data_IF_826665565769
#
_entry.id   IF_826665565769
#
_cell.length_a   1.000
_cell.length_b   1.000
_cell.length_c   1.000
_cell.angle_alpha   90.00
_cell.angle_beta   90.00
_cell.angle_gamma   90.00
#
_symmetry.space_group_name_H-M   'P 1'
#
loop_
_entity.id
_entity.type
_entity.pdbx_description
1 polymer ?
#
# COMPACT_ATOMS: atom_id res chain seq x y z
N UNK A 1 0.30 0.97 37.43
CA UNK A 1 1.48 0.72 37.35
C UNK A 1 2.06 -0.15 35.96
N UNK A 2 1.16 0.38 34.93
CA UNK A 2 1.63 -0.78 33.64
C UNK A 2 2.39 0.17 32.77
N UNK A 3 2.53 1.26 32.98
CA UNK A 3 3.18 2.45 31.92
C UNK A 3 4.60 2.31 32.00
N UNK A 4 5.48 2.31 33.44
CA UNK A 4 6.75 2.19 32.84
C UNK A 4 7.15 0.42 32.47
N UNK A 5 6.84 -0.39 32.36
CA UNK A 5 7.18 -1.94 31.85
C UNK A 5 7.32 -1.22 30.81
N UNK A 6 6.26 -0.99 30.38
CA UNK A 6 6.19 -1.15 28.48
C UNK A 6 7.21 0.20 27.90
N UNK A 7 7.81 0.87 28.60
CA UNK A 7 8.84 2.26 28.09
C UNK A 7 9.78 1.56 28.23
N UNK A 8 10.59 0.65 29.50
CA UNK A 8 10.85 -0.05 29.63
C UNK A 8 11.24 -0.84 28.44
N UNK A 9 10.61 -1.84 28.40
CA UNK A 9 10.91 -3.00 27.12
C UNK A 9 11.25 -2.20 25.72
N UNK A 10 10.35 -0.67 25.55
CA UNK A 10 10.93 -0.27 24.40
C UNK A 10 12.24 0.72 24.26
N UNK A 11 12.89 0.90 25.64
CA UNK A 11 14.52 1.45 25.26
C UNK A 11 15.47 0.00 25.56
N UNK A 12 14.70 -1.21 26.02
CA UNK A 12 15.67 -2.36 25.69
C UNK A 12 15.49 -2.69 24.10
N UNK A 13 14.36 -2.74 23.62
CA UNK A 13 14.71 -3.10 22.55
C UNK A 13 15.38 -1.97 21.23
N UNK A 14 14.95 -0.84 21.86
CA UNK A 14 16.41 0.16 21.08
C UNK A 14 17.57 -0.02 21.40
N UNK A 15 18.24 -0.57 22.31
CA UNK A 15 19.67 -0.44 22.72
C UNK A 15 20.04 -1.98 21.88
N UNK A 16 19.40 -2.59 21.89
CA UNK A 16 19.39 -3.95 21.20
C UNK A 16 20.47 -4.50 19.71
N UNK A 17 20.28 -3.06 19.31
CA UNK A 17 20.90 -2.39 17.93
C UNK A 17 22.16 -2.29 18.34
N UNK A 18 22.73 -1.63 19.23
CA UNK A 18 24.03 -1.37 19.85
C UNK A 18 25.19 -2.48 20.26
N UNK A 19 24.08 -3.93 20.10
CA UNK A 19 25.21 -4.88 20.75
C UNK A 19 25.76 -5.73 19.93
N UNK A 20 25.05 -5.74 18.74
CA UNK A 20 26.02 -5.74 17.31
C UNK A 20 27.42 -5.04 16.87
N UNK A 21 28.43 -5.72 17.66
CA UNK A 21 29.43 -4.75 16.71
C UNK A 21 30.66 -5.55 16.13
N UNK A 22 31.14 -5.02 14.76
CA UNK A 22 32.37 -5.27 14.08
C UNK A 22 33.71 -6.13 15.46
N UNK A 23 33.90 -6.72 14.73
CA UNK A 23 35.19 -7.63 15.43
C UNK A 23 36.63 -6.39 15.46
N UNK A 24 37.06 -6.35 16.13
CA UNK A 24 38.46 -5.38 16.01
C UNK A 24 39.40 -5.26 14.25
N UNK A 25 39.16 -3.98 14.09
CA UNK A 25 39.57 -3.85 12.68
C UNK A 25 38.74 -3.96 11.67
N UNK A 26 37.73 -4.41 11.98
CA UNK A 26 36.12 -4.90 10.83
C UNK A 26 35.27 -3.49 11.24
N UNK A 27 34.56 -3.16 9.56
CA UNK A 27 33.31 -2.44 10.11
C UNK A 27 32.16 -3.34 9.91
N UNK A 28 30.93 -2.48 10.65
CA UNK A 28 29.65 -3.03 10.24
C UNK A 28 28.92 -2.62 9.23
N UNK A 29 28.53 -2.81 7.90
CA UNK A 29 27.96 -2.46 6.58
C UNK A 29 26.69 -2.94 6.76
N UNK A 30 25.79 -1.37 6.48
CA UNK A 30 24.29 -2.31 5.93
C UNK A 30 24.20 -1.26 4.98
N UNK A 31 23.00 -2.31 4.22
CA UNK A 31 23.17 -2.21 3.06
C UNK A 31 21.48 -2.12 3.09
N UNK A 32 20.30 -1.26 2.73
CA UNK A 32 19.11 -1.06 2.27
C UNK A 32 18.34 -0.90 1.21
N UNK A 33 17.35 -1.52 0.60
CA UNK A 33 16.74 -1.24 -0.78
C UNK A 33 15.77 -0.22 -0.56
N UNK A 34 16.34 1.24 -0.20
CA UNK A 34 15.35 2.24 -0.68
C UNK A 34 14.16 2.07 -1.34
N UNK A 35 13.26 2.42 -0.60
CA UNK A 35 11.40 2.20 -1.10
C UNK A 35 11.43 1.66 -2.61
N UNK A 36 11.83 0.56 -2.26
CA UNK A 36 11.94 -0.91 -2.92
C UNK A 36 10.52 -1.33 -3.48
N UNK A 37 9.65 -0.98 -2.58
CA UNK A 37 8.05 -1.31 -2.62
C UNK A 37 7.72 -0.60 -3.53
N UNK A 38 7.92 1.17 -3.60
CA UNK A 38 7.12 2.43 -4.37
C UNK A 38 7.64 1.92 -5.65
N UNK A 39 9.27 1.27 -6.09
CA UNK A 39 10.06 1.43 -6.96
C UNK A 39 9.45 0.07 -8.20
N UNK A 40 9.05 -0.83 -7.34
CA UNK A 40 8.79 -2.59 -8.32
C UNK A 40 7.49 -2.31 -8.52
N UNK A 41 6.32 -1.32 -7.76
CA UNK A 41 5.02 -1.62 -7.72
C UNK A 41 4.88 -0.69 -9.37
N UNK A 42 6.27 0.47 -9.19
CA UNK A 42 5.68 1.72 -10.59
C UNK A 42 6.30 0.81 -11.59
N UNK A 43 6.92 0.20 -11.79
CA UNK A 43 7.93 -0.71 -12.79
C UNK A 43 6.91 -2.15 -13.36
N UNK A 44 6.05 -2.67 -12.25
CA UNK A 44 5.22 -3.22 -12.43
C UNK A 44 4.21 -2.97 -13.67
N UNK A 45 3.98 -1.61 -13.17
CA UNK A 45 2.40 -0.90 -13.77
C UNK A 45 2.89 0.22 -14.82
N UNK A 46 4.29 -0.03 -15.16
CA UNK A 46 5.27 0.69 -16.16
C UNK A 46 4.08 2.03 -15.82
N UNK A 47 4.19 2.80 -14.40
CA UNK A 47 3.99 4.25 -14.49
C UNK A 47 5.13 5.16 -14.52
N UNK A 48 5.41 5.42 -16.25
CA UNK A 48 6.20 6.11 -16.45
C UNK A 48 6.84 7.70 -15.60
N UNK A 49 5.70 8.44 -15.12
CA UNK A 49 6.41 9.51 -14.11
C UNK A 49 6.81 9.10 -12.77
N UNK A 50 6.81 8.21 -12.28
CA UNK A 50 7.13 7.78 -11.17
C UNK A 50 8.01 6.98 -11.47
N UNK A 51 8.52 6.56 -12.37
CA UNK A 51 10.13 5.86 -12.88
C UNK A 51 10.81 6.69 -12.88
N UNK A 52 10.25 7.81 -13.93
CA UNK A 52 10.82 9.35 -13.86
C UNK A 52 11.87 9.78 -12.73
N UNK A 53 10.66 10.08 -12.18
CA UNK A 53 10.86 10.73 -10.47
C UNK A 53 12.01 9.93 -10.12
N UNK A 54 12.09 8.43 -10.14
CA UNK A 54 12.95 7.60 -9.40
C UNK A 54 14.57 7.74 -9.53
N UNK A 55 14.51 8.11 -11.26
CA UNK A 55 15.90 8.07 -11.72
C UNK A 55 16.08 9.45 -11.71
N UNK A 56 15.41 10.70 -11.78
CA UNK A 56 15.88 12.05 -11.43
C UNK A 56 16.38 12.09 -10.32
N UNK A 57 15.63 11.57 -9.04
CA UNK A 57 16.38 11.32 -7.16
C UNK A 57 17.30 10.57 -7.63
N UNK A 58 17.10 9.21 -8.14
CA UNK A 58 18.84 8.54 -7.83
C UNK A 58 19.83 8.87 -8.29
N UNK A 59 19.68 10.10 -9.67
CA UNK A 59 21.01 11.39 -9.78
C UNK A 59 20.99 12.05 -9.13
N UNK A 60 20.34 12.30 -8.44
CA UNK A 60 20.60 13.86 -7.53
C UNK A 60 20.23 14.29 -7.86
N UNK A 61 19.08 14.77 -9.22
CA UNK A 61 18.36 16.32 -9.22
C UNK A 61 16.81 16.26 -9.53
N UNK A 62 16.47 15.12 -8.43
CA UNK A 62 14.96 15.25 -8.49
C UNK A 62 14.64 15.17 -7.01
N UNK A 63 13.95 15.69 -6.94
CA UNK A 63 13.41 15.99 -5.36
C UNK A 63 12.70 14.34 -4.91
N UNK A 64 12.43 14.46 -3.51
CA UNK A 64 12.03 13.42 -2.72
C UNK A 64 10.89 12.85 -3.13
N UNK A 65 10.59 11.69 -3.53
CA UNK A 65 9.27 10.92 -4.22
C UNK A 65 7.67 11.78 -3.38
N UNK A 66 7.94 11.74 -1.69
CA UNK A 66 7.01 11.80 -0.69
C UNK A 66 6.35 13.51 -0.81
N UNK A 67 7.43 13.96 -1.51
CA UNK A 67 7.65 15.60 -0.89
C UNK A 67 6.76 15.63 -3.14
N UNK A 68 7.19 15.26 -4.06
CA UNK A 68 6.80 15.31 -4.96
C UNK A 68 4.57 14.51 -5.19
N UNK A 69 4.42 13.61 -3.96
CA UNK A 69 3.51 13.11 -3.74
C UNK A 69 2.54 14.17 -3.08
N UNK A 70 3.32 14.99 -1.98
CA UNK A 70 3.03 15.93 -1.46
C UNK A 70 2.29 17.23 -2.52
N UNK A 71 3.35 17.74 -3.12
CA UNK A 71 2.29 18.98 -3.68
C UNK A 71 2.17 18.54 -5.22
N UNK A 72 1.55 17.51 -5.28
CA UNK A 72 0.81 16.78 -6.50
C UNK A 72 -0.81 16.86 -5.66
N UNK A 73 -0.69 17.01 -4.47
CA UNK A 73 -2.19 17.24 -3.58
C UNK A 73 -2.50 18.55 -3.20
N UNK A 74 -1.55 19.50 -2.65
CA UNK A 74 -0.90 20.40 -2.30
C UNK A 74 -0.68 21.62 -2.65
N UNK A 75 -0.55 21.52 -3.81
CA UNK A 75 0.55 22.24 -4.64
C UNK A 75 2.21 22.79 -4.43
N UNK A 76 2.97 23.44 -4.44
CA UNK A 76 3.98 24.36 -4.51
C UNK A 76 5.54 23.98 -4.87
N UNK A 77 6.66 23.98 -4.29
CA UNK A 77 7.31 23.68 -4.56
C UNK A 77 8.42 22.55 -4.14
N UNK A 78 8.74 21.33 -4.67
CA UNK A 78 8.77 19.59 -3.85
C UNK A 78 10.23 19.62 -3.13
N UNK A 79 10.99 20.88 -3.59
CA UNK A 79 12.18 20.99 -3.33
C UNK A 79 12.20 21.54 -1.88
N UNK A 80 10.74 22.30 -1.27
CA UNK A 80 10.86 22.94 -0.22
C UNK A 80 9.04 22.55 0.55
N UNK A 81 9.24 21.22 0.87
CA UNK A 81 7.77 20.85 1.21
C UNK A 81 8.44 20.28 2.87
N UNK A 82 7.88 21.63 3.77
CA UNK A 82 7.56 20.70 5.35
C UNK A 82 7.72 19.30 5.88
N UNK A 83 8.43 18.87 6.48
CA UNK A 83 8.31 17.37 7.16
C UNK A 83 6.69 17.08 7.50
N UNK A 84 6.21 17.98 8.14
CA UNK A 84 4.58 17.70 8.58
C UNK A 84 3.71 17.62 6.98
N UNK A 85 3.90 18.32 6.22
CA UNK A 85 2.96 18.54 4.89
C UNK A 85 3.71 17.39 4.12
N UNK A 86 4.81 17.33 3.91
CA UNK A 86 5.05 15.53 3.50
C UNK A 86 4.65 14.68 3.94
N UNK A 87 4.37 14.57 5.82
CA UNK A 87 3.86 13.20 6.15
C UNK A 87 2.56 13.00 5.77
N UNK A 88 1.56 13.93 5.86
CA UNK A 88 0.20 13.92 5.61
C UNK A 88 0.03 13.69 4.18
N UNK A 89 0.51 14.98 3.29
CA UNK A 89 0.25 14.83 2.29
C UNK A 89 0.97 14.18 1.30
N UNK A 90 2.40 13.66 1.51
CA UNK A 90 2.89 12.62 0.61
C UNK A 90 2.76 11.12 1.20
N UNK A 91 3.75 10.95 2.26
CA UNK A 91 3.64 9.31 2.95
C UNK A 91 2.32 8.93 3.11
N UNK A 92 1.39 9.02 3.95
CA UNK A 92 0.18 8.76 4.28
C UNK A 92 -0.52 8.16 2.74
N UNK A 93 -1.10 9.15 1.77
CA UNK A 93 -1.76 8.93 0.42
C UNK A 93 -0.56 7.56 -0.26
N UNK A 94 0.96 8.25 -0.31
CA UNK A 94 1.86 7.34 -1.08
C UNK A 94 1.83 5.29 -0.67
N UNK A 95 1.76 5.15 0.48
CA UNK A 95 2.39 4.17 1.46
C UNK A 95 0.30 3.56 1.09
N UNK A 96 -0.33 4.06 1.37
CA UNK A 96 -1.82 3.41 1.93
C UNK A 96 -1.97 2.99 0.82
N UNK A 97 -1.63 4.15 -0.42
CA UNK A 97 -2.66 3.61 -2.17
C UNK A 97 -1.66 3.18 -2.61
N UNK A 98 -0.70 2.48 -2.77
CA UNK A 98 0.39 1.77 -3.60
C UNK A 98 -0.36 0.13 -3.39
N UNK A 99 -0.95 -0.36 -2.85
CA UNK A 99 -1.45 -1.38 -2.28
C UNK A 99 -2.92 -1.66 -2.82
N UNK A 100 -3.71 -0.91 -3.73
CA UNK A 100 -4.89 -0.68 -3.33
C UNK A 100 -5.54 -0.25 -1.88
N UNK A 101 -5.16 -0.04 -1.05
CA UNK A 101 -5.45 0.33 -0.04
C UNK A 101 -6.72 1.51 0.08
N UNK A 102 -7.83 0.94 0.74
CA UNK A 102 -8.89 2.26 1.08
C UNK A 102 -8.58 3.45 2.11
N UNK A 103 -9.96 4.37 2.80
CA UNK A 103 -9.81 4.32 3.93
C UNK A 103 -9.05 3.75 5.17
N UNK A 104 -9.80 3.08 4.89
CA UNK A 104 -8.67 1.85 6.55
C UNK A 104 -7.37 2.33 6.67
N UNK A 105 -6.84 1.50 5.01
CA UNK A 105 -5.28 1.52 5.16
C UNK A 105 -4.78 3.08 4.74
N UNK A 106 -4.93 3.89 4.67
CA UNK A 106 -4.82 5.45 5.07
C UNK A 106 -4.81 5.53 6.66
N UNK A 107 -5.91 5.23 7.33
CA UNK A 107 -5.72 5.44 9.12
C UNK A 107 -4.85 4.53 9.31
N UNK A 108 -4.09 3.74 9.26
CA UNK A 108 -2.89 2.97 9.58
C UNK A 108 -2.18 3.84 9.61
N UNK A 109 -1.64 4.18 7.92
CA UNK A 109 -0.36 4.96 7.55
C UNK A 109 -0.37 6.49 8.76
N UNK A 110 -1.44 7.04 8.67
CA UNK A 110 -2.20 8.38 9.13
C UNK A 110 -1.53 7.95 10.66
N UNK A 111 -1.54 7.01 11.06
CA UNK A 111 -1.88 6.88 12.90
C UNK A 111 -0.34 6.62 13.08
N UNK A 112 0.76 5.74 12.05
CA UNK A 112 1.80 5.73 12.51
C UNK A 112 2.75 7.04 12.13
N UNK A 113 2.33 7.74 11.40
CA UNK A 113 2.67 9.54 11.34
C UNK A 113 2.26 10.29 11.87
N UNK A 114 1.18 10.12 13.14
CA UNK A 114 0.38 10.70 14.08
C UNK A 114 0.38 11.65 13.29
N UNK A 115 -0.49 11.68 12.40
CA UNK A 115 -1.40 12.71 11.71
C UNK A 115 -3.04 12.15 11.75
N UNK A 116 -3.71 13.17 11.47
CA UNK A 116 -5.41 13.20 11.20
C UNK A 116 -5.63 14.28 10.20
N UNK A 117 -6.18 13.44 9.45
CA UNK A 117 -6.65 14.03 8.08
C UNK A 117 -7.71 14.93 8.58
N UNK A 118 -8.62 15.22 9.74
CA UNK A 118 -9.59 15.49 9.43
C UNK A 118 -9.24 17.18 9.74
N UNK A 119 -7.86 17.31 10.66
CA UNK A 119 -7.22 18.50 11.20
C UNK A 119 -6.76 19.13 9.44
N UNK A 120 -6.65 18.95 8.26
CA UNK A 120 -6.34 19.18 7.30
C UNK A 120 -7.68 19.59 5.77
N UNK A 121 -8.94 19.30 6.36
CA UNK A 121 -9.60 19.33 5.76
C UNK A 121 -9.95 20.18 4.87
N UNK A 122 -9.88 21.68 5.53
CA UNK A 122 -9.85 22.57 4.79
C UNK A 122 -8.87 23.34 3.89
N UNK A 123 -7.76 22.65 4.40
CA UNK A 123 -6.76 22.59 3.05
C UNK A 123 -6.89 21.57 1.94
N UNK A 124 -7.61 20.31 2.42
CA UNK A 124 -7.63 19.29 1.41
C UNK A 124 -9.10 19.97 0.01
N UNK A 125 -10.02 20.56 0.75
CA UNK A 125 -11.14 20.97 -0.02
C UNK A 125 -10.88 21.74 -0.73
N UNK A 126 -9.62 23.11 -0.20
CA UNK A 126 -9.46 24.04 -1.32
C UNK A 126 -8.00 23.52 -2.54
N UNK A 127 -7.12 22.67 -2.02
CA UNK A 127 -6.14 22.09 -3.03
C UNK A 127 -6.83 21.22 -4.03
N UNK A 128 -7.69 20.27 -3.44
CA UNK A 128 -7.70 18.72 -4.58
C UNK A 128 -9.48 19.67 -5.43
N UNK A 129 -9.04 19.11 -6.67
CA UNK A 129 -9.65 19.36 -7.55
C UNK A 129 -11.95 19.11 -7.16
N UNK A 130 -12.40 19.98 -7.41
CA UNK A 130 -13.50 20.09 -6.71
C UNK A 130 -14.60 18.53 -6.92
N UNK A 131 -14.67 17.98 -8.26
CA UNK A 131 -15.05 17.02 -8.64
C UNK A 131 -14.84 15.62 -8.22
N UNK A 132 -13.43 15.63 -7.54
CA UNK A 132 -13.17 14.70 -6.67
C UNK A 132 -13.40 14.84 -5.07
N UNK A 133 -13.66 15.92 -4.43
CA UNK A 133 -14.21 16.06 -3.26
C UNK A 133 -15.56 15.58 -3.67
N UNK A 134 -16.14 16.08 -4.67
CA UNK A 134 -17.72 15.36 -5.33
C UNK A 134 -17.95 14.17 -4.98
N UNK A 135 -16.49 13.82 -5.41
CA UNK A 135 -16.96 12.29 -6.07
C UNK A 135 -16.52 11.01 -4.66
N UNK A 136 -15.87 12.32 -3.22
CA UNK A 136 -15.55 12.07 -1.94
C UNK A 136 -16.67 12.19 -1.56
N UNK A 137 -17.47 12.77 -1.62
CA UNK A 137 -19.07 13.07 -0.56
C UNK A 137 -19.88 11.49 -1.60
N UNK A 138 -19.95 11.44 -2.92
CA UNK A 138 -20.78 10.37 -3.06
C UNK A 138 -20.72 9.06 -2.87
N UNK A 139 -19.03 8.70 -2.49
CA UNK A 139 -18.96 7.51 -2.63
C UNK A 139 -19.23 7.61 -0.85
N UNK A 140 -19.16 8.39 0.27
CA UNK A 140 -19.77 8.56 1.62
C UNK A 140 -21.07 8.05 1.56
N UNK A 141 -21.79 8.47 0.67
CA UNK A 141 -23.40 8.38 0.74
C UNK A 141 -23.98 7.27 0.54
N UNK A 142 -23.00 6.43 -1.01
CA UNK A 142 -22.92 5.26 -1.56
C UNK A 142 -22.56 4.36 -0.36
N UNK A 143 -21.13 4.60 0.13
CA UNK A 143 -20.83 3.14 0.59
C UNK A 143 -19.84 3.55 1.76
N UNK A 144 -19.80 4.87 2.45
CA UNK A 144 -18.71 5.31 3.50
C UNK A 144 -19.64 4.91 4.64
N UNK A 145 -20.20 5.14 4.67
CA UNK A 145 -20.80 5.86 6.44
C UNK A 145 -21.04 4.13 7.46
N UNK A 146 -20.92 2.71 6.60
CA UNK A 146 -20.20 1.55 7.46
C UNK A 146 -19.34 1.32 7.46
N UNK A 147 -18.29 2.39 7.55
CA UNK A 147 -16.64 2.17 8.06
C UNK A 147 -16.88 3.09 9.11
N UNK A 148 -17.30 3.94 9.24
CA UNK A 148 -17.50 5.04 10.37
C UNK A 148 -17.23 4.15 11.81
N UNK A 149 -17.89 3.88 12.03
CA UNK A 149 -17.96 2.55 13.49
C UNK A 149 -16.79 1.63 13.42
N UNK A 150 -16.74 0.84 12.68
CA UNK A 150 -15.70 -0.13 12.51
C UNK A 150 -14.39 0.50 13.03
N UNK A 151 -14.16 1.76 12.54
CA UNK A 151 -12.93 2.69 12.27
C UNK A 151 -12.46 3.75 13.15
N UNK A 152 -14.01 3.83 13.76
CA UNK A 152 -13.90 4.44 14.99
C UNK A 152 -13.46 6.46 14.60
N UNK A 153 -13.72 6.68 13.37
CA UNK A 153 -13.28 7.89 12.42
C UNK A 153 -15.01 8.99 12.66
N UNK A 154 -14.53 10.07 12.31
CA UNK A 154 -15.73 11.05 12.21
C UNK A 154 -15.87 11.10 10.12
N UNK A 155 -17.36 11.70 10.11
CA UNK A 155 -17.08 11.86 8.66
C UNK A 155 -16.40 12.80 7.90
N UNK A 156 -15.86 13.87 8.44
CA UNK A 156 -14.24 14.54 8.29
C UNK A 156 -13.42 13.98 7.79
N UNK A 157 -12.76 12.96 8.84
CA UNK A 157 -11.67 12.03 8.63
C UNK A 157 -11.78 11.54 7.35
N UNK A 158 -13.07 10.40 7.58
CA UNK A 158 -13.28 10.09 6.23
C UNK A 158 -13.30 10.56 4.89
N UNK A 159 -14.04 11.47 4.70
CA UNK A 159 -13.92 12.29 3.67
C UNK A 159 -12.19 13.10 2.90
N UNK A 160 -11.34 13.69 4.17
CA UNK A 160 -10.07 13.89 4.05
C UNK A 160 -9.25 12.71 3.30
N UNK A 161 -9.32 11.60 4.12
CA UNK A 161 -8.84 10.17 4.07
C UNK A 161 -9.69 9.81 2.17
N UNK A 162 -10.54 10.02 1.88
CA UNK A 162 -11.01 9.67 0.88
C UNK A 162 -10.59 10.77 -0.54
N UNK A 163 -10.49 11.81 -0.26
CA UNK A 163 -10.26 12.49 -1.14
C UNK A 163 -8.93 12.52 -1.63
N UNK A 164 -7.74 12.60 -0.57
CA UNK A 164 -6.41 12.33 -0.67
C UNK A 164 -6.08 10.77 -1.46
N UNK A 165 -6.65 9.92 -1.50
CA UNK A 165 -6.36 8.42 -2.04
C UNK A 165 -7.27 8.63 -3.16
N UNK A 166 -8.62 9.25 -3.75
CA UNK A 166 -8.97 9.88 -4.78
C UNK A 166 -8.06 10.12 -5.53
N UNK A 167 -7.48 11.61 -5.38
CA UNK A 167 -6.60 12.39 -5.95
C UNK A 167 -5.08 11.53 -5.80
N UNK A 168 -4.63 10.53 -5.22
CA UNK A 168 -3.59 10.05 -5.86
C UNK A 168 -3.92 8.66 -6.55
N UNK A 169 -4.98 8.39 -6.68
CA UNK A 169 -5.38 6.98 -7.88
C UNK A 169 -5.66 7.65 -9.14
N UNK A 170 -5.75 9.29 -9.18
CA UNK A 170 -6.05 10.10 -10.31
C UNK A 170 -4.86 10.38 -11.30
N UNK A 171 -3.62 10.52 -10.25
CA UNK A 171 -2.51 10.77 -11.14
C UNK A 171 -1.50 9.48 -11.04
N UNK A 172 -2.09 8.07 -10.78
CA UNK A 172 -1.41 6.82 -10.93
C UNK A 172 -2.43 5.69 -11.74
N UNK A 173 -2.53 6.27 -12.71
CA UNK A 173 -3.70 5.47 -13.63
C UNK A 173 -3.00 4.25 -14.09
N UNK A 174 -1.69 4.37 -14.74
CA UNK A 174 -1.12 3.12 -14.79
C UNK A 174 -1.28 1.90 -14.01
N UNK A 175 -0.98 1.89 -12.68
CA UNK A 175 -0.39 1.77 -11.48
C UNK A 175 -2.28 1.20 -11.04
N UNK A 176 -3.26 1.74 -11.19
CA UNK A 176 -4.63 1.71 -10.76
C UNK A 176 -4.86 0.60 -11.77
N UNK A 177 -5.05 0.75 -12.87
CA UNK A 177 -5.01 -0.29 -13.86
C UNK A 177 -4.58 -1.60 -13.90
N UNK A 178 -3.31 -1.51 -13.36
CA UNK A 178 -2.02 -3.13 -13.14
C UNK A 178 -3.02 -3.94 -11.93
N UNK A 179 -3.59 -3.15 -10.99
CA UNK A 179 -4.40 -3.33 -9.63
C UNK A 179 -5.19 -4.61 -10.17
N UNK A 180 -6.56 -3.48 -10.69
CA UNK A 180 -7.85 -4.36 -11.26
C UNK A 180 -7.39 -5.30 -12.53
N UNK A 181 -6.29 -5.01 -12.88
CA UNK A 181 -5.76 -6.06 -14.28
C UNK A 181 -5.57 -7.56 -13.86
N UNK A 182 -4.65 -7.33 -12.63
CA UNK A 182 -4.23 -8.28 -11.53
C UNK A 182 -4.84 -9.03 -10.78
N UNK A 183 -6.00 -8.31 -10.70
CA UNK A 183 -7.17 -8.78 -9.61
C UNK A 183 -8.22 -9.71 -10.69
N UNK A 184 -8.37 -9.31 -12.04
CA UNK A 184 -9.28 -9.63 -12.87
C UNK A 184 -8.36 -11.24 -13.70
N UNK A 185 -7.51 -10.74 -13.77
CA UNK A 185 -6.45 -11.59 -14.10
C UNK A 185 -6.38 -12.83 -13.28
N UNK A 186 -6.45 -12.99 -11.73
CA UNK A 186 -6.62 -14.07 -10.78
C UNK A 186 -7.83 -14.71 -11.01
N UNK A 187 -9.03 -13.80 -11.01
CA UNK A 187 -10.52 -13.97 -11.09
C UNK A 187 -10.51 -15.04 -11.84
N UNK A 188 -10.33 -14.70 -13.57
CA UNK A 188 -10.51 -15.92 -14.84
C UNK A 188 -9.52 -17.03 -14.46
N UNK A 189 -8.44 -16.65 -14.13
CA UNK A 189 -7.56 -18.00 -14.09
C UNK A 189 -8.48 -18.93 -12.75
N UNK A 190 -8.93 -18.52 -11.54
CA UNK A 190 -9.51 -19.10 -10.82
C UNK A 190 -11.06 -19.99 -11.07
N UNK A 191 -11.12 -19.39 -12.24
CA UNK A 191 -12.77 -19.55 -12.97
C UNK A 191 -12.92 -20.51 -13.90
N UNK A 192 -11.71 -20.05 -14.53
CA UNK A 192 -11.33 -21.16 -15.67
C UNK A 192 -9.83 -21.72 -15.48
N UNK A 193 -9.74 -22.98 -14.97
CA UNK A 193 -8.41 -23.92 -14.78
C UNK A 193 -8.11 -24.20 -16.28
N UNK A 194 -6.40 -23.86 -16.44
CA UNK A 194 -5.94 -23.87 -17.69
C UNK A 194 -5.61 -22.97 -18.24
N UNK A 195 -6.06 -21.36 -18.05
CA UNK A 195 -6.06 -20.25 -18.43
C UNK A 195 -5.21 -19.65 -18.00
N UNK A 196 -3.95 -19.06 -18.72
CA UNK A 196 -2.89 -17.88 -18.02
C UNK A 196 -3.16 -16.76 -19.31
N UNK A 197 -3.63 -15.76 -18.33
CA UNK A 197 -3.51 -14.13 -18.20
C UNK A 197 -2.38 -13.51 -18.34
N UNK A 198 -1.76 -12.40 -19.18
CA UNK A 198 -0.76 -11.83 -18.77
C UNK A 198 -1.42 -10.27 -18.22
N UNK A 199 -0.46 -9.53 -17.45
CA UNK A 199 -1.06 -8.77 -16.79
C UNK A 199 0.04 -7.62 -16.67
N UNK A 200 0.25 -6.33 -17.15
CA UNK A 200 1.03 -6.04 -17.38
C UNK A 200 1.89 -6.65 -18.79
N UNK A 201 3.37 -6.18 -18.34
CA UNK A 201 4.50 -6.31 -19.80
C UNK A 201 5.07 -7.63 -18.77
N UNK A 202 4.90 -7.75 -17.40
CA UNK A 202 5.70 -8.27 -16.40
C UNK A 202 5.61 -9.36 -15.51
N UNK A 203 4.09 -9.52 -15.54
CA UNK A 203 3.10 -10.49 -14.41
C UNK A 203 2.43 -11.72 -15.67
N UNK A 204 2.32 -13.32 -15.07
CA UNK A 204 1.49 -13.34 -15.99
C UNK A 204 0.74 -14.58 -14.68
N UNK A 205 -0.50 -14.52 -14.82
CA UNK A 205 -1.63 -15.27 -13.48
C UNK A 205 -2.16 -16.26 -14.38
N UNK A 206 -2.27 -17.54 -13.71
CA UNK A 206 -2.45 -18.63 -13.97
C UNK A 206 -3.45 -19.81 -12.85
N UNK A 207 -4.02 -20.42 -13.18
CA UNK A 207 -4.25 -21.65 -12.38
C UNK A 207 -4.27 -23.20 -12.72
N UNK A 208 -3.69 -24.07 -11.97
CA UNK A 208 -3.05 -25.54 -12.28
C UNK A 208 -3.72 -26.41 -11.16
N UNK A 209 -4.03 -27.97 -11.02
CA UNK A 209 -4.05 -28.88 -10.17
C UNK A 209 -2.88 -29.60 -10.34
N UNK A 210 -2.08 -29.61 -9.12
CA UNK A 210 -1.04 -30.01 -8.48
C UNK A 210 -1.36 -30.92 -7.37
N UNK A 211 -0.89 -31.85 -7.12
CA UNK A 211 -0.98 -33.51 -6.44
C UNK A 211 -2.61 -33.37 -5.59
N UNK A 212 -3.58 -33.31 -6.78
CA UNK A 212 -4.87 -32.82 -6.11
C UNK A 212 -5.22 -31.76 -5.88
N UNK A 213 -4.48 -30.93 -5.69
CA UNK A 213 -5.31 -29.37 -5.21
C UNK A 213 -5.10 -28.45 -6.57
N UNK A 214 -5.66 -27.41 -6.22
CA UNK A 214 -5.68 -26.12 -7.35
C UNK A 214 -4.49 -25.12 -6.52
N UNK A 215 -3.98 -24.80 -7.48
CA UNK A 215 -2.56 -23.71 -7.17
C UNK A 215 -2.80 -21.92 -7.93
N UNK A 216 -3.43 -21.33 -7.46
CA UNK A 216 -3.16 -20.09 -8.36
C UNK A 216 -1.87 -20.12 -8.14
N UNK A 217 -1.09 -19.42 -8.99
CA UNK A 217 0.05 -19.23 -9.58
C UNK A 217 0.47 -17.93 -10.62
N UNK A 218 1.12 -16.83 -10.01
CA UNK A 218 1.40 -15.78 -10.16
C UNK A 218 3.09 -15.74 -10.88
N UNK A 219 3.50 -15.76 -12.07
CA UNK A 219 4.75 -15.75 -12.61
C UNK A 219 5.14 -14.64 -12.44
N UNK A 220 6.55 -14.13 -11.95
CA UNK A 220 7.29 -13.02 -11.80
C UNK A 220 8.48 -12.93 -12.71
N UNK A 221 8.68 -11.73 -13.32
CA UNK A 221 9.95 -11.84 -14.14
C UNK A 221 11.14 -12.57 -13.96
N UNK A 222 11.43 -12.73 -13.11
CA UNK A 222 12.47 -13.96 -12.38
C UNK A 222 12.24 -15.43 -12.68
N UNK A 223 11.21 -15.66 -13.11
CA UNK A 223 10.42 -16.89 -13.67
C UNK A 223 9.92 -17.66 -12.50
N UNK A 224 10.12 -17.24 -11.19
CA UNK A 224 9.60 -17.66 -9.93
C UNK A 224 8.49 -17.62 -9.68
N UNK A 225 7.57 -18.00 -8.96
CA UNK A 225 6.26 -18.16 -8.82
C UNK A 225 5.73 -17.80 -7.17
N UNK A 226 5.05 -16.61 -7.46
CA UNK A 226 3.99 -16.93 -6.00
C UNK A 226 2.75 -17.64 -6.36
N UNK A 227 2.57 -18.27 -5.34
CA UNK A 227 1.66 -19.15 -5.13
C UNK A 227 0.67 -19.59 -4.43
N UNK A 228 -0.87 -19.34 -4.41
CA UNK A 228 -1.81 -19.62 -3.33
C UNK A 228 -2.78 -20.99 -3.26
N UNK A 229 -2.43 -21.63 -2.26
CA UNK A 229 -3.51 -22.72 -1.90
C UNK A 229 -4.81 -22.54 -1.58
N UNK A 230 -5.27 -23.44 -2.86
CA UNK A 230 -6.78 -23.71 -3.23
C UNK A 230 -7.96 -23.00 -3.34
N UNK A 231 -7.52 -21.70 -4.26
CA UNK A 231 -8.25 -20.52 -3.97
C UNK A 231 -9.53 -21.08 -4.87
N UNK A 232 -10.60 -20.28 -4.46
CA UNK A 232 -12.07 -20.04 -4.82
C UNK A 232 -12.38 -18.61 -4.98
N UNK A 233 -13.11 -18.59 -6.13
CA UNK A 233 -14.37 -17.66 -6.09
C UNK A 233 -15.22 -17.59 -4.93
N UNK A 234 -15.49 -16.65 -3.91
CA UNK A 234 -17.16 -16.53 -3.75
C UNK A 234 -17.78 -15.42 -3.06
N UNK A 235 -18.91 -15.32 -3.71
CA UNK A 235 -19.19 -14.19 -4.23
C UNK A 235 -18.55 -12.96 -4.35
N UNK A 236 -17.73 -13.16 -5.63
CA UNK A 236 -16.80 -12.64 -6.44
C UNK A 236 -15.42 -12.43 -5.99
N UNK A 237 -15.35 -12.32 -4.33
CA UNK A 237 -14.04 -12.31 -3.57
C UNK A 237 -13.23 -13.46 -3.93
N UNK A 238 -11.72 -13.37 -3.63
CA UNK A 238 -11.06 -14.20 -4.23
C UNK A 238 -10.32 -14.80 -2.63
N UNK A 239 -10.49 -15.85 -2.67
CA UNK A 239 -9.91 -16.69 -1.23
C UNK A 239 -8.75 -17.84 -1.57
N UNK A 240 -8.30 -18.01 -0.40
CA UNK A 240 -7.31 -19.06 -0.68
C UNK A 240 -7.07 -19.74 0.46
N UNK A 241 -6.24 -20.81 0.95
CA UNK A 241 -6.21 -21.54 2.30
C UNK A 241 -4.81 -21.04 2.57
N UNK A 242 -4.10 -20.89 3.41
CA UNK A 242 -3.21 -20.13 4.38
C UNK A 242 -3.29 -20.49 5.58
N UNK A 243 -1.99 -20.17 6.93
CA UNK A 243 -1.81 -19.50 7.96
C UNK A 243 -2.35 -18.14 8.05
N UNK A 244 -3.44 -18.06 8.79
CA UNK A 244 -3.85 -16.66 9.17
C UNK A 244 -2.62 -15.72 10.31
N UNK A 245 -3.15 -14.67 10.00
CA UNK A 245 -2.24 -13.78 11.03
C UNK A 245 -2.94 -12.71 11.55
N UNK A 246 -3.07 -12.64 12.70
CA UNK A 246 -3.80 -11.80 13.81
C UNK A 246 -2.67 -10.53 14.36
N UNK A 247 -3.33 -10.12 14.71
CA UNK A 247 -1.97 -8.61 15.04
C UNK A 247 -0.91 -8.74 14.54
N UNK A 248 -0.39 -9.35 13.37
CA UNK A 248 0.28 -9.42 12.65
C UNK A 248 1.67 -11.11 13.36
N UNK A 249 0.59 -11.74 13.93
CA UNK A 249 1.16 -12.99 14.10
C UNK A 249 0.94 -14.05 13.25
N UNK A 250 1.48 -14.94 12.94
CA UNK A 250 1.15 -16.59 12.73
C UNK A 250 0.38 -17.10 13.63
N UNK A 251 -1.01 -17.85 13.23
CA UNK A 251 -1.62 -18.58 14.42
C UNK A 251 -0.82 -19.93 14.18
N UNK A 252 -0.45 -20.10 12.87
CA UNK A 252 -0.39 -21.72 12.48
C UNK A 252 -0.85 -22.78 12.21
N UNK A 253 -2.10 -21.96 12.56
CA UNK A 253 -3.60 -22.69 12.08
C UNK A 253 -4.00 -22.42 10.26
N UNK A 254 -4.34 -23.66 9.69
CA UNK A 254 -4.44 -22.98 8.22
C UNK A 254 -6.17 -22.66 8.04
N UNK A 255 -6.33 -22.17 7.76
CA UNK A 255 -7.67 -20.81 7.43
C UNK A 255 -7.80 -20.50 6.15
N UNK A 256 -9.63 -20.51 5.74
CA UNK A 256 -9.31 -19.73 4.34
C UNK A 256 -9.34 -18.23 4.95
N UNK A 257 -8.44 -17.71 3.83
CA UNK A 257 -8.11 -16.28 4.04
C UNK A 257 -8.62 -15.35 2.55
N UNK A 258 -9.08 -14.61 2.85
CA UNK A 258 -9.98 -13.48 2.07
C UNK A 258 -9.01 -12.39 1.28
N UNK A 259 -8.77 -12.76 0.53
CA UNK A 259 -8.08 -11.19 -0.14
C UNK A 259 -8.71 -9.86 -0.22
N UNK A 260 -7.50 -8.88 0.36
CA UNK A 260 -8.67 -7.65 0.63
C UNK A 260 -9.01 -7.11 -1.20
N UNK A 261 -10.28 -6.88 -1.31
CA UNK A 261 -10.60 -6.36 -3.11
C UNK A 261 -12.47 -6.03 -2.26
#
# INVERSE_FOLDING_TARGET
MTSSSNELMRYGAAALRGVVTAAPGHKLVVADLANIEGRLLAWFADEQWKLKAFREYDAGTGPDLYNITAVSIIGGDPWKVPKKERNVFGKVPDLASGYQGGVAGSQTFAKAYNVRMADHWDTIQRMIAPHIIEKAHANLEKWGHRQLADLEISETEWLASESCKLAWRARHPATVKFWYGLQDAAKAAIAEPGLVVSVGKHVKVGCRKHAGHRWLLVKLPSGRYITYFNPKLVDGAITYEGEAAEDGKTTRVWTRIWTHG
#
